data_IF_577326566130
#
_entry.id   IF_577326566130
#
_cell.length_a   1.000
_cell.length_b   1.000
_cell.length_c   1.000
_cell.angle_alpha   90.00
_cell.angle_beta   90.00
_cell.angle_gamma   90.00
#
_symmetry.space_group_name_H-M   'P 1'
#
loop_
_entity.id
_entity.type
_entity.pdbx_description
1 polymer ?
#
# COMPACT_ATOMS: atom_id res chain seq x y z
N UNK A 1 16.68 -3.18 -21.33
CA UNK A 1 17.30 -4.06 -20.07
C UNK A 1 16.07 -4.75 -19.83
N UNK A 2 16.29 -5.99 -19.45
CA UNK A 2 15.27 -7.05 -19.41
C UNK A 2 14.92 -7.09 -17.63
N UNK A 3 13.28 -6.94 -17.71
CA UNK A 3 12.34 -6.62 -16.13
C UNK A 3 13.00 -8.04 -15.28
N UNK A 4 13.03 -8.97 -16.03
CA UNK A 4 13.32 -10.37 -15.77
C UNK A 4 15.05 -10.13 -14.42
N UNK A 5 16.15 -9.50 -14.93
CA UNK A 5 17.38 -9.26 -14.43
C UNK A 5 17.29 -8.17 -13.12
N UNK A 6 16.45 -7.39 -13.42
CA UNK A 6 15.81 -6.40 -12.34
C UNK A 6 15.42 -7.34 -10.80
N UNK A 7 14.42 -8.05 -11.59
CA UNK A 7 13.58 -9.22 -9.81
C UNK A 7 14.46 -9.87 -9.75
N UNK A 8 15.58 -10.29 -10.27
CA UNK A 8 16.45 -11.03 -9.56
C UNK A 8 17.70 -10.10 -8.14
N UNK A 9 17.48 -8.66 -8.89
CA UNK A 9 18.17 -8.19 -7.80
C UNK A 9 17.66 -7.96 -6.47
N UNK A 10 18.77 -8.06 -5.68
CA UNK A 10 18.45 -8.01 -4.07
C UNK A 10 17.82 -6.63 -3.59
N UNK A 11 16.42 -7.29 -3.17
CA UNK A 11 15.76 -5.96 -2.69
C UNK A 11 16.85 -4.95 -1.70
N UNK A 12 16.26 -3.76 -1.54
CA UNK A 12 17.29 -2.95 -0.93
C UNK A 12 16.88 -2.81 0.45
N UNK A 13 17.84 -2.52 1.50
CA UNK A 13 17.26 -2.23 2.42
C UNK A 13 16.35 -1.67 3.06
N UNK A 14 15.97 -0.67 2.83
CA UNK A 14 14.87 0.31 3.06
C UNK A 14 13.55 -0.45 3.00
N UNK A 15 13.31 -0.91 1.80
CA UNK A 15 12.59 -2.03 1.49
C UNK A 15 11.51 -2.80 2.57
N UNK A 16 12.82 -3.22 2.53
CA UNK A 16 12.71 -4.63 3.16
C UNK A 16 12.78 -4.23 4.67
N UNK A 17 12.77 -3.31 5.27
CA UNK A 17 12.19 -2.05 6.29
C UNK A 17 10.97 -2.18 6.65
N UNK A 18 10.52 -1.30 5.73
CA UNK A 18 9.38 -1.00 5.23
C UNK A 18 8.16 -2.11 5.59
N UNK A 19 8.42 -3.49 4.46
CA UNK A 19 7.63 -4.35 4.25
C UNK A 19 7.46 -5.28 5.27
N UNK A 20 8.59 -5.29 6.51
CA UNK A 20 8.51 -6.12 7.57
C UNK A 20 7.69 -5.51 8.73
N UNK A 21 7.88 -4.10 9.17
CA UNK A 21 6.60 -3.05 9.72
C UNK A 21 5.48 -2.97 9.00
N UNK A 22 5.01 -2.84 7.92
CA UNK A 22 4.05 -3.15 7.29
C UNK A 22 2.74 -3.99 7.63
N UNK A 23 3.93 -5.65 7.85
CA UNK A 23 3.49 -6.72 8.08
C UNK A 23 3.21 -6.88 9.28
N UNK A 24 3.71 -6.11 10.08
CA UNK A 24 3.50 -6.23 11.80
C UNK A 24 2.58 -5.52 12.54
N UNK A 25 2.29 -4.45 11.45
CA UNK A 25 1.19 -3.36 11.51
C UNK A 25 -0.02 -3.80 11.20
N UNK A 26 -0.34 -4.39 9.87
CA UNK A 26 -1.34 -5.24 9.24
C UNK A 26 -1.77 -6.16 10.26
N UNK A 27 -1.42 -7.06 10.98
CA UNK A 27 -1.39 -8.21 11.94
C UNK A 27 -1.86 -7.70 13.33
N UNK A 28 -0.83 -6.71 13.51
CA UNK A 28 -1.63 -6.17 15.31
C UNK A 28 -3.07 -5.00 14.73
N UNK A 29 -3.07 -4.65 13.94
CA UNK A 29 -4.44 -3.53 13.46
C UNK A 29 -5.13 -4.86 12.92
N UNK A 30 -5.49 -5.99 12.44
CA UNK A 30 -6.34 -6.67 12.52
C UNK A 30 -6.35 -7.11 13.25
N UNK A 31 -5.64 -7.88 14.31
CA UNK A 31 -5.87 -8.59 16.11
C UNK A 31 -6.88 -7.52 16.34
N UNK A 32 -6.54 -6.02 16.80
CA UNK A 32 -6.87 -5.30 17.20
C UNK A 32 -8.66 -5.05 17.11
N UNK A 33 -9.15 -4.87 15.58
CA UNK A 33 -10.48 -4.74 14.97
C UNK A 33 -11.40 -5.50 15.39
N UNK A 34 -10.76 -7.07 15.48
CA UNK A 34 -11.38 -8.35 15.80
C UNK A 34 -11.91 -8.67 17.35
N UNK A 35 -11.26 -7.14 18.06
CA UNK A 35 -12.15 -7.18 19.38
C UNK A 35 -11.86 -6.07 20.01
N UNK A 36 -13.01 -5.53 19.51
CA UNK A 36 -12.77 -4.00 19.55
C UNK A 36 -13.58 -3.39 20.95
N UNK A 37 -13.97 -4.24 22.12
CA UNK A 37 -13.97 -4.07 23.52
C UNK A 37 -12.75 -3.62 24.45
N UNK A 38 -11.91 -4.01 23.81
CA UNK A 38 -10.58 -3.91 24.43
C UNK A 38 -9.64 -2.63 24.46
N UNK A 39 -10.15 -1.98 23.37
CA UNK A 39 -9.62 -0.77 22.92
C UNK A 39 -10.53 0.27 23.77
N UNK A 40 -10.15 1.59 24.60
CA UNK A 40 -10.54 2.59 24.91
C UNK A 40 -10.47 4.27 23.84
N UNK A 41 -12.09 3.87 23.86
CA UNK A 41 -12.18 4.98 22.69
C UNK A 41 -11.91 6.01 22.10
N UNK A 42 -11.03 6.53 22.80
CA UNK A 42 -9.78 7.91 22.86
C UNK A 42 -8.70 7.37 21.73
N UNK A 43 -8.57 6.08 21.45
CA UNK A 43 -7.47 5.36 20.39
C UNK A 43 -8.26 5.01 19.69
N UNK A 44 -9.77 4.60 19.07
CA UNK A 44 -10.21 4.76 17.91
C UNK A 44 -10.32 5.91 17.34
N UNK A 45 -10.70 6.61 17.94
CA UNK A 45 -10.68 8.19 17.48
C UNK A 45 -9.34 8.99 16.91
N UNK A 46 -8.67 8.54 17.54
CA UNK A 46 -7.67 8.84 16.61
C UNK A 46 -6.98 8.01 15.64
N UNK A 47 -7.05 7.18 15.75
CA UNK A 47 -7.08 6.25 14.98
C UNK A 47 -7.51 6.30 13.09
N UNK A 48 -9.20 6.91 13.26
CA UNK A 48 -10.08 7.62 12.59
C UNK A 48 -9.82 8.99 11.96
N UNK A 49 -8.88 9.62 12.87
CA UNK A 49 -8.22 11.27 12.16
C UNK A 49 -7.01 10.54 11.62
N UNK A 50 -6.38 9.48 11.41
CA UNK A 50 -4.90 9.01 10.97
C UNK A 50 -5.17 8.43 9.60
N UNK A 51 -6.59 7.74 9.63
CA UNK A 51 -7.04 7.35 8.37
C UNK A 51 -7.19 8.07 7.64
N UNK A 52 -7.95 8.99 8.18
CA UNK A 52 -8.61 10.17 6.79
C UNK A 52 -7.23 10.94 6.23
N UNK A 53 -6.51 11.65 7.07
CA UNK A 53 -5.49 12.58 6.91
C UNK A 53 -4.21 11.38 6.01
N UNK A 54 -4.38 10.30 5.94
CA UNK A 54 -3.24 8.84 5.45
C UNK A 54 -4.63 9.10 3.80
N UNK A 55 -5.15 9.02 3.84
CA UNK A 55 -6.34 8.72 2.58
C UNK A 55 -6.08 10.20 1.53
N UNK A 56 -6.01 11.33 2.52
CA UNK A 56 -5.60 12.64 1.49
C UNK A 56 -4.38 12.24 0.90
N UNK A 57 -3.62 12.27 1.86
CA UNK A 57 -2.12 12.43 1.46
C UNK A 57 -1.76 11.48 0.59
N UNK A 58 -2.45 10.55 0.78
CA UNK A 58 -2.48 9.03 -0.74
C UNK A 58 -3.07 9.48 -1.82
N UNK A 59 -4.28 10.13 -2.05
CA UNK A 59 -4.45 10.67 -3.23
C UNK A 59 -4.14 11.90 -3.37
N UNK A 60 -3.54 12.28 -2.65
CA UNK A 60 -2.51 13.64 -3.55
C UNK A 60 -1.32 13.15 -3.92
N UNK A 61 -0.80 12.15 -3.00
CA UNK A 61 0.41 11.78 -3.84
C UNK A 61 0.40 10.99 -4.86
N UNK A 62 -0.69 10.53 -5.33
CA UNK A 62 -0.79 9.68 -6.66
C UNK A 62 -1.70 11.04 -7.77
N UNK A 63 -1.85 11.94 -7.36
CA UNK A 63 -2.46 13.03 -8.10
C UNK A 63 -1.40 13.90 -8.78
N UNK A 64 -0.58 14.34 -7.82
CA UNK A 64 0.96 14.74 -8.28
C UNK A 64 2.10 14.26 -8.58
N UNK A 65 2.15 12.68 -8.42
CA UNK A 65 2.82 11.75 -8.75
C UNK A 65 2.21 11.47 -10.37
N UNK A 66 1.18 12.20 -11.19
CA UNK A 66 0.72 11.54 -12.37
C UNK A 66 0.95 12.62 -13.51
N UNK A 67 2.47 11.86 -13.96
CA UNK A 67 2.57 12.37 -15.23
C UNK A 67 3.03 10.86 -15.89
N UNK A 68 2.47 10.14 -16.90
CA UNK A 68 3.66 9.11 -17.81
C UNK A 68 2.67 7.68 -18.14
N UNK A 69 1.82 7.32 -18.70
CA UNK A 69 2.14 6.41 -19.83
C UNK A 69 0.02 5.17 -18.63
N UNK A 70 -0.42 5.13 -18.86
CA UNK A 70 -0.97 5.09 -20.87
C UNK A 70 -1.33 3.82 -20.92
N UNK A 71 -3.06 3.13 -20.75
CA UNK A 71 -3.53 2.09 -21.26
C UNK A 71 -2.99 0.88 -21.22
N UNK A 72 -3.25 -0.18 -20.19
CA UNK A 72 -3.53 -1.70 -20.11
C UNK A 72 -4.94 -1.95 -21.15
N UNK A 73 -5.24 -1.82 -22.48
CA UNK A 73 -5.81 -2.40 -23.21
C UNK A 73 -5.09 -2.94 -24.48
N UNK A 74 -4.61 -4.26 -24.02
CA UNK A 74 -4.86 -5.22 -25.13
C UNK A 74 -6.26 -6.47 -25.34
N UNK A 75 -7.48 -5.59 -25.67
CA UNK A 75 -7.91 -6.51 -26.50
C UNK A 75 -6.91 -7.50 -27.70
N UNK A 76 -6.86 -8.69 -27.47
CA UNK A 76 -6.18 -9.48 -28.41
C UNK A 76 -7.46 -9.87 -28.62
N UNK A 77 -8.02 -9.87 -30.29
CA UNK A 77 -8.43 -10.11 -31.16
C UNK A 77 -7.22 -10.98 -32.15
N UNK A 78 -7.81 -12.45 -32.64
CA UNK A 78 -7.28 -12.81 -33.48
C UNK A 78 -5.93 -13.19 -34.27
N UNK A 79 -5.29 -14.61 -34.10
CA UNK A 79 -4.48 -14.81 -35.49
C UNK A 79 -5.39 -16.13 -35.88
N UNK A 80 -6.42 -16.24 -36.52
CA UNK A 80 -5.99 -17.18 -37.91
C UNK A 80 -5.26 -16.21 -38.75
#
# INVERSE_FOLDING_TARGET
MNIIERYKKPTPKFFKIIRNLGIGMIISGATILAAPVALPAVLLTIATYITVAGTVVTAVSQAVVSDASGEENKSNQDLN
#
